data_IF_685864286830
#
_entry.id   IF_685864286830
#
_cell.length_a   1.000
_cell.length_b   1.000
_cell.length_c   1.000
_cell.angle_alpha   90.00
_cell.angle_beta   90.00
_cell.angle_gamma   90.00
#
_symmetry.space_group_name_H-M   'P 1'
#
loop_
_entity.id
_entity.type
_entity.pdbx_description
1 polymer ?
#
# COMPACT_ATOMS: atom_id res chain seq x y z
N UNK A 1 -14.46 6.65 7.86
CA UNK A 1 -13.66 5.29 8.52
C UNK A 1 -13.00 5.77 7.09
N UNK A 2 -11.64 5.30 7.05
CA UNK A 2 -10.48 5.09 5.97
C UNK A 2 -10.60 3.79 5.39
N UNK A 3 -11.12 3.29 4.52
CA UNK A 3 -10.82 1.51 4.01
C UNK A 3 -9.19 1.22 3.39
N UNK A 4 -9.09 -0.16 3.59
CA UNK A 4 -7.61 -0.66 2.81
C UNK A 4 -7.85 -1.08 1.69
N UNK A 5 -8.94 -0.80 1.42
CA UNK A 5 -9.42 -2.14 0.27
C UNK A 5 -8.52 -2.42 -0.62
N UNK A 6 -7.98 -1.60 -1.38
CA UNK A 6 -6.38 -1.75 -2.75
C UNK A 6 -5.25 -2.62 -2.19
N UNK A 7 -5.42 -2.23 -0.83
CA UNK A 7 -4.29 -3.01 0.45
C UNK A 7 -4.86 -4.55 0.21
N UNK A 8 -6.14 -4.76 0.44
CA UNK A 8 -6.58 -6.11 0.57
C UNK A 8 -7.08 -6.97 -0.86
N UNK A 9 -6.77 -6.37 -1.95
CA UNK A 9 -6.54 -6.40 -3.70
C UNK A 9 -5.58 -7.54 -3.51
N UNK A 10 -4.17 -7.47 -2.77
CA UNK A 10 -3.21 -8.57 -3.32
C UNK A 10 -3.54 -9.93 -2.87
N UNK A 11 -4.41 -10.13 -1.67
CA UNK A 11 -4.84 -11.16 -1.00
C UNK A 11 -6.24 -11.84 -1.52
N UNK A 12 -7.19 -10.96 -1.73
CA UNK A 12 -8.38 -11.34 -1.83
C UNK A 12 -8.92 -10.62 -3.61
N UNK A 13 -8.32 -10.13 -3.94
CA UNK A 13 -8.90 -9.34 -4.86
C UNK A 13 -8.60 -9.29 -6.35
N UNK A 14 -7.85 -8.12 -7.20
CA UNK A 14 -7.76 -8.01 -8.36
C UNK A 14 -6.20 -7.77 -8.54
N UNK A 15 -5.52 -7.83 -7.08
CA UNK A 15 -4.29 -7.56 -7.26
C UNK A 15 -3.46 -8.58 -6.61
N UNK A 16 -4.12 -9.91 -7.02
CA UNK A 16 -3.55 -11.33 -6.32
C UNK A 16 -2.37 -11.74 -7.30
N UNK A 17 -1.03 -11.66 -7.29
CA UNK A 17 -0.02 -11.38 -7.66
C UNK A 17 0.12 -12.59 -8.57
N UNK A 18 -0.45 -13.96 -8.07
CA UNK A 18 -0.49 -15.30 -8.84
C UNK A 18 -1.23 -15.44 -9.87
N UNK A 19 -2.49 -14.86 -9.77
CA UNK A 19 -3.24 -14.93 -10.49
C UNK A 19 -3.34 -13.97 -12.08
N UNK A 20 -1.77 -12.92 -11.77
CA UNK A 20 -1.63 -11.88 -12.80
C UNK A 20 -0.50 -12.50 -13.87
N UNK A 21 -0.26 -13.25 -13.63
CA UNK A 21 1.16 -13.96 -14.02
C UNK A 21 1.40 -13.70 -15.67
N UNK A 22 0.23 -14.59 -16.52
CA UNK A 22 -0.10 -14.26 -17.75
C UNK A 22 0.65 -13.35 -18.61
N UNK A 23 0.91 -13.48 -19.96
CA UNK A 23 1.48 -12.68 -20.68
C UNK A 23 0.41 -11.19 -21.30
N UNK A 24 -0.93 -11.38 -20.59
CA UNK A 24 -1.66 -10.39 -21.10
C UNK A 24 -1.56 -9.37 -20.00
N UNK A 25 -1.61 -9.50 -19.10
CA UNK A 25 -1.43 -8.69 -17.67
C UNK A 25 -0.31 -7.65 -17.56
N UNK A 26 0.87 -8.43 -18.31
CA UNK A 26 2.15 -7.06 -18.49
C UNK A 26 1.98 -5.88 -19.59
N UNK A 27 1.13 -6.77 -20.85
CA UNK A 27 0.95 -5.86 -21.80
C UNK A 27 -0.15 -4.22 -22.08
N UNK A 28 -1.67 -5.61 -20.33
CA UNK A 28 -2.62 -3.98 -20.34
C UNK A 28 -2.26 -3.52 -18.92
N UNK A 29 -0.73 -3.56 -18.28
CA UNK A 29 -0.77 -2.76 -17.17
C UNK A 29 0.56 -1.59 -17.79
N UNK A 30 1.32 -2.36 -18.65
CA UNK A 30 2.43 -1.15 -18.69
C UNK A 30 2.37 -0.01 -19.20
N UNK A 31 0.60 0.48 -20.18
CA UNK A 31 0.71 1.92 -20.40
C UNK A 31 -0.22 2.49 -19.15
N UNK A 32 -0.17 1.86 -18.19
CA UNK A 32 -1.08 2.47 -17.15
C UNK A 32 0.21 3.21 -16.42
N UNK A 33 0.98 2.16 -16.29
CA UNK A 33 1.99 2.46 -15.01
C UNK A 33 3.15 3.32 -16.08
N UNK A 34 3.38 3.46 -16.94
CA UNK A 34 4.28 4.19 -17.99
C UNK A 34 3.69 5.89 -17.66
N UNK A 35 2.32 6.21 -18.05
CA UNK A 35 1.37 7.10 -17.36
C UNK A 35 1.38 7.50 -16.14
N UNK A 36 1.36 6.55 -15.22
CA UNK A 36 1.54 6.77 -13.62
C UNK A 36 2.90 7.47 -13.34
N UNK A 37 4.19 6.70 -14.51
CA UNK A 37 5.30 7.47 -13.72
C UNK A 37 5.74 9.03 -14.21
N UNK A 38 5.14 9.31 -15.29
CA UNK A 38 4.88 10.50 -16.04
C UNK A 38 4.89 11.58 -15.16
N UNK A 39 5.09 11.78 -14.51
CA UNK A 39 5.15 12.59 -12.66
C UNK A 39 4.98 11.81 -11.28
N UNK A 40 6.37 12.88 -10.92
CA UNK A 40 5.68 12.72 -9.64
C UNK A 40 4.96 13.31 -9.01
N UNK A 41 4.05 13.17 -7.82
CA UNK A 41 2.62 13.64 -7.32
C UNK A 41 3.11 14.74 -6.58
N UNK A 42 2.71 16.17 -6.24
CA UNK A 42 2.63 16.88 -5.13
C UNK A 42 1.44 17.04 -4.04
N UNK A 43 0.79 16.86 -4.53
CA UNK A 43 -0.56 16.88 -4.10
C UNK A 43 -1.71 15.75 -4.06
N UNK A 44 -2.59 15.59 -3.26
CA UNK A 44 -3.39 14.36 -3.00
C UNK A 44 -4.39 14.49 -4.11
N UNK A 45 -4.96 15.51 -5.20
CA UNK A 45 -5.48 15.51 -6.43
C UNK A 45 -4.81 14.75 -7.84
N UNK A 46 -2.74 14.97 -7.61
CA UNK A 46 -2.32 14.24 -8.36
C UNK A 46 -1.76 13.04 -8.36
N UNK A 47 -1.96 12.81 -6.58
CA UNK A 47 -1.76 10.87 -6.36
C UNK A 47 -2.75 10.36 -7.34
N UNK A 48 -3.90 10.71 -6.62
CA UNK A 48 -5.34 10.36 -6.78
C UNK A 48 -5.41 10.27 -8.51
N UNK A 49 -5.04 10.51 -9.20
CA UNK A 49 -4.85 10.73 -11.05
C UNK A 49 -3.43 9.64 -11.42
N UNK A 50 -2.78 9.92 -10.71
CA UNK A 50 -1.98 8.86 -10.30
C UNK A 50 -2.14 6.95 -10.19
N UNK A 51 -2.60 7.10 -8.87
CA UNK A 51 -3.83 5.76 -8.68
C UNK A 51 -5.07 5.58 -9.31
N UNK A 52 -5.94 6.37 -9.58
CA UNK A 52 -6.01 6.01 -10.82
C UNK A 52 -6.38 5.77 -12.25
N UNK A 53 -4.99 5.67 -12.83
CA UNK A 53 -4.31 5.28 -14.06
C UNK A 53 -3.57 4.15 -13.53
N UNK A 54 -2.99 3.90 -12.66
CA UNK A 54 -2.26 2.32 -11.80
C UNK A 54 -3.48 1.14 -12.30
N UNK A 55 -5.06 1.92 -11.76
CA UNK A 55 -5.62 0.73 -11.01
C UNK A 55 -6.83 1.08 -12.24
N UNK A 56 -6.80 1.26 -13.29
CA UNK A 56 -7.50 1.51 -14.68
C UNK A 56 -7.82 0.11 -15.37
N UNK A 57 -6.92 -0.88 -15.32
CA UNK A 57 -7.02 -2.51 -15.64
C UNK A 57 -8.09 -3.00 -14.51
N UNK A 58 -8.80 -2.59 -13.72
CA UNK A 58 -9.26 -3.22 -12.20
C UNK A 58 -10.46 -2.55 -12.22
N UNK A 59 -11.36 -2.49 -13.03
CA UNK A 59 -12.83 -1.91 -12.98
C UNK A 59 -13.39 -1.57 -11.19
N UNK A 60 -13.57 -2.81 -10.72
CA UNK A 60 -13.81 -2.63 -9.05
C UNK A 60 -12.61 -1.50 -8.48
N UNK A 61 -11.86 -1.63 -8.49
CA UNK A 61 -10.43 -0.77 -7.68
C UNK A 61 -10.43 0.44 -8.10
N UNK A 62 -10.75 0.55 -9.68
CA UNK A 62 -10.64 2.21 -10.26
C UNK A 62 -11.77 2.45 -9.74
N UNK A 63 -13.51 1.98 -9.83
CA UNK A 63 -14.24 2.82 -9.27
C UNK A 63 -14.12 3.40 -8.26
N UNK A 64 -13.86 2.03 -6.79
CA UNK A 64 -13.07 2.46 -5.90
C UNK A 64 -12.74 4.03 -5.44
N UNK A 65 -11.40 3.69 -6.42
CA UNK A 65 -10.78 4.83 -6.15
C UNK A 65 -11.32 6.32 -6.97
N UNK A 66 -12.34 6.27 -7.91
CA UNK A 66 -12.89 7.23 -8.38
C UNK A 66 -13.73 8.11 -7.78
N UNK A 67 -14.20 7.17 -6.79
CA UNK A 67 -15.08 7.14 -5.35
C UNK A 67 -14.82 8.17 -4.24
N UNK A 68 -12.81 8.26 -4.57
CA UNK A 68 -12.23 9.07 -3.49
C UNK A 68 -11.42 10.03 -3.98
N UNK A 69 -12.54 11.31 -4.84
CA UNK A 69 -11.30 12.21 -5.52
C UNK A 69 -11.76 13.19 -4.32
N UNK A 70 -10.13 13.91 -4.78
CA UNK A 70 -9.81 14.90 -3.11
C UNK A 70 -10.72 16.30 -3.87
N UNK A 71 -11.13 16.71 -2.70
CA UNK A 71 -11.99 17.98 -3.33
C UNK A 71 -11.13 19.01 -3.53
N UNK A 72 -9.79 19.19 -2.38
CA UNK A 72 -8.85 20.17 -2.92
C UNK A 72 -7.57 19.81 -2.74
N UNK A 73 -6.89 20.52 -3.89
CA UNK A 73 -5.47 20.14 -4.10
C UNK A 73 -4.60 20.69 -2.59
N UNK A 74 -4.39 19.31 -2.14
CA UNK A 74 -3.21 19.18 -0.47
C UNK A 74 -2.13 18.89 -0.83
N UNK A 75 -1.19 19.64 -0.34
CA UNK A 75 0.02 19.51 -0.55
C UNK A 75 0.43 17.56 0.76
N UNK A 76 0.69 16.89 -0.15
CA UNK A 76 1.47 15.68 0.50
C UNK A 76 2.12 15.61 1.58
N UNK A 77 1.82 15.13 2.26
CA UNK A 77 3.21 14.98 3.94
C UNK A 77 3.83 13.69 3.39
N UNK A 78 5.08 13.83 3.18
CA UNK A 78 6.31 12.68 2.48
C UNK A 78 6.29 11.92 4.15
N UNK A 79 6.59 10.53 3.67
CA UNK A 79 7.30 9.32 4.87
C UNK A 79 7.86 9.79 5.81
N UNK A 80 8.07 9.58 7.25
CA UNK A 80 8.80 9.89 8.10
C UNK A 80 10.49 8.79 8.01
N UNK A 81 9.96 8.00 7.84
CA UNK A 81 10.99 6.58 7.36
C UNK A 81 11.38 6.06 6.43
N UNK A 82 12.55 5.81 5.85
CA UNK A 82 12.97 4.92 5.12
C UNK A 82 12.68 3.77 4.73
N UNK A 83 12.40 3.08 3.40
CA UNK A 83 12.58 1.41 3.39
C UNK A 83 13.41 0.94 2.24
N UNK A 84 14.03 -0.52 2.46
CA UNK A 84 14.78 -0.82 1.48
C UNK A 84 14.32 -2.03 0.96
N UNK A 85 14.28 -1.72 -0.19
CA UNK A 85 13.64 -2.99 -0.78
C UNK A 85 14.29 -3.61 -1.87
N UNK A 86 14.46 -4.55 -2.42
CA UNK A 86 14.99 -5.14 -3.53
C UNK A 86 14.61 -4.65 -5.10
N UNK A 87 15.65 -4.12 -5.90
CA UNK A 87 14.88 -3.07 -7.18
C UNK A 87 14.32 -4.16 -7.82
N UNK A 88 13.27 -3.84 -8.25
CA UNK A 88 12.35 -4.25 -9.81
C UNK A 88 12.89 -4.48 -10.87
N UNK A 89 12.98 -5.21 -11.77
CA UNK A 89 13.85 -5.34 -13.29
C UNK A 89 12.48 -5.89 -14.15
N UNK A 90 11.56 -5.74 -13.97
CA UNK A 90 10.27 -6.00 -15.14
C UNK A 90 9.41 -5.02 -14.97
N UNK A 91 7.81 -5.32 -15.79
CA UNK A 91 6.75 -3.94 -16.18
C UNK A 91 5.97 -4.45 -14.57
N UNK A 92 6.23 -6.13 -14.33
CA UNK A 92 5.17 -6.72 -13.20
C UNK A 92 5.92 -6.01 -12.01
N UNK A 93 7.14 -6.39 -11.30
CA UNK A 93 7.52 -6.21 -10.27
C UNK A 93 7.23 -4.47 -9.87
N UNK A 94 8.01 -3.83 -11.21
CA UNK A 94 7.53 -1.65 -11.37
C UNK A 94 5.94 -1.48 -11.26
N UNK A 95 5.32 -2.39 -11.69
CA UNK A 95 3.40 -1.63 -11.02
C UNK A 95 3.93 -2.48 -9.86
N UNK A 96 3.96 -2.93 -9.32
CA UNK A 96 3.18 -4.05 -7.54
C UNK A 96 4.18 -2.85 -7.04
N UNK A 97 5.32 -2.35 -6.90
CA UNK A 97 6.34 -1.68 -6.45
C UNK A 97 5.56 -0.41 -5.99
N UNK A 98 5.26 0.49 -7.39
CA UNK A 98 4.80 1.47 -7.21
C UNK A 98 2.97 1.90 -6.60
N UNK A 99 2.15 0.99 -7.18
CA UNK A 99 1.00 0.38 -6.87
C UNK A 99 1.11 0.62 -5.54
N UNK A 100 1.51 -0.36 -4.58
CA UNK A 100 1.82 -0.49 -3.07
C UNK A 100 2.52 0.77 -2.72
N UNK A 101 3.97 1.52 -3.52
CA UNK A 101 4.15 3.14 -2.74
C UNK A 101 3.03 4.08 -2.94
N UNK A 102 2.56 3.90 -4.00
CA UNK A 102 1.46 5.30 -3.87
C UNK A 102 0.27 4.88 -3.09
N UNK A 103 -0.41 3.70 -3.31
CA UNK A 103 -1.65 3.58 -2.38
C UNK A 103 -1.15 3.77 -0.80
N UNK A 104 -0.29 3.28 -0.12
CA UNK A 104 0.06 3.56 0.91
C UNK A 104 0.89 5.46 1.22
N UNK A 105 1.33 6.15 0.65
CA UNK A 105 0.97 7.45 0.48
C UNK A 105 -0.31 8.23 0.56
N UNK A 106 -1.44 7.50 -0.22
CA UNK A 106 -2.67 8.25 -0.50
C UNK A 106 -3.34 7.90 1.01
N UNK A 107 -3.39 6.43 1.86
CA UNK A 107 -3.53 6.74 2.43
C UNK A 107 -3.60 7.05 3.76
N UNK A 108 -1.95 7.43 3.92
CA UNK A 108 -1.25 7.95 5.05
C UNK A 108 -1.81 9.65 5.05
N UNK A 109 -1.92 10.29 4.14
CA UNK A 109 -2.91 11.66 3.99
C UNK A 109 -4.08 11.30 4.12
N UNK A 110 -4.68 10.73 3.62
CA UNK A 110 -6.00 10.32 3.75
C UNK A 110 -6.41 10.18 5.48
N UNK A 111 -5.78 9.41 6.26
CA UNK A 111 -5.61 9.53 7.32
C UNK A 111 -5.60 10.66 8.08
N UNK A 112 -4.82 11.17 7.47
CA UNK A 112 -4.04 12.67 8.44
C UNK A 112 -5.17 13.91 8.19
N UNK A 113 -5.76 13.71 7.79
CA UNK A 113 -7.12 14.74 6.62
C UNK A 113 -8.23 14.10 7.60
N UNK A 114 -8.57 12.92 7.47
CA UNK A 114 -9.27 12.38 8.38
C UNK A 114 -9.46 12.71 9.59
N UNK A 115 -8.76 12.61 10.35
CA UNK A 115 -8.50 12.91 11.63
C UNK A 115 -7.83 14.81 12.12
N UNK A 116 -7.72 15.62 11.12
CA UNK A 116 -7.76 16.86 11.81
C UNK A 116 -8.26 17.31 12.48
N UNK A 117 -9.57 17.24 12.50
CA UNK A 117 -11.02 18.01 13.24
C UNK A 117 -11.46 17.51 14.04
N UNK A 118 -10.60 15.54 14.67
CA UNK A 118 -11.20 15.34 15.26
C UNK A 118 -11.06 15.34 17.00
N UNK A 119 -11.78 15.15 17.89
CA UNK A 119 -11.53 15.08 19.55
C UNK A 119 -10.30 13.84 19.58
N UNK A 120 -10.03 14.15 20.89
CA UNK A 120 -8.75 12.75 21.22
C UNK A 120 -9.76 11.52 21.32
N UNK A 121 -10.16 11.35 21.59
CA UNK A 121 -10.85 9.60 22.10
C UNK A 121 -11.42 9.66 20.80
N UNK A 122 -12.41 10.35 19.61
CA UNK A 122 -12.32 9.60 18.57
C UNK A 122 -11.26 8.85 17.69
N UNK A 123 -10.26 10.42 17.86
CA UNK A 123 -8.92 9.92 16.98
C UNK A 123 -8.48 8.82 17.78
N UNK A 124 -8.12 8.44 19.09
CA UNK A 124 -7.50 7.39 19.77
C UNK A 124 -8.74 6.16 19.20
N UNK A 125 -9.72 6.08 19.02
CA UNK A 125 -10.55 4.96 19.03
C UNK A 125 -10.27 4.59 17.24
N UNK A 126 -9.88 5.22 16.35
CA UNK A 126 -9.64 5.11 14.81
C UNK A 126 -8.31 5.32 14.45
N UNK A 127 -7.18 5.90 14.93
CA UNK A 127 -5.94 5.03 15.11
C UNK A 127 -5.86 3.93 15.21
N UNK A 128 -6.07 3.79 17.00
CA UNK A 128 -6.53 1.79 17.00
C UNK A 128 -6.31 1.09 16.10
N UNK A 129 -7.36 1.64 15.34
CA UNK A 129 -8.63 0.52 14.57
C UNK A 129 -7.55 0.37 13.66
N UNK A 130 -7.18 1.02 12.89
CA UNK A 130 -6.45 1.19 11.77
C UNK A 130 -5.30 0.62 11.89
N UNK A 131 -4.38 1.00 13.13
CA UNK A 131 -3.54 -0.18 13.11
C UNK A 131 -3.11 -1.45 13.58
N UNK A 132 -4.71 -1.56 14.11
CA UNK A 132 -5.12 -3.44 14.25
C UNK A 132 -5.54 -3.85 12.79
N UNK A 133 -6.03 -3.16 11.84
CA UNK A 133 -6.05 -3.75 10.70
C UNK A 133 -5.02 -3.88 9.32
N UNK A 134 -3.96 -2.76 9.96
CA UNK A 134 -2.78 -3.04 9.07
C UNK A 134 -1.89 -3.99 9.88
N UNK A 135 -2.40 -4.10 10.65
CA UNK A 135 -1.53 -5.47 11.68
C UNK A 135 -2.11 -7.03 11.10
N UNK A 136 -2.99 -6.89 10.85
CA UNK A 136 -3.91 -8.26 10.51
C UNK A 136 -3.56 -8.36 8.93
N UNK A 137 -3.51 -7.10 8.28
CA UNK A 137 -3.07 -7.29 6.97
C UNK A 137 -1.27 -7.60 6.74
N UNK A 138 -0.72 -7.14 7.35
CA UNK A 138 0.86 -7.62 7.05
C UNK A 138 0.95 -8.85 8.06
N UNK A 139 0.27 -9.61 8.74
CA UNK A 139 0.37 -10.96 9.30
C UNK A 139 -0.15 -11.74 8.51
N UNK A 140 -1.71 -11.57 7.34
CA UNK A 140 -1.75 -11.99 6.79
C UNK A 140 -0.66 -12.46 5.48
N UNK A 141 -0.60 -11.57 5.17
CA UNK A 141 0.93 -11.23 3.95
C UNK A 141 1.61 -12.69 4.40
N UNK A 142 1.91 -12.33 5.77
CA UNK A 142 3.66 -13.23 5.87
C UNK A 142 2.83 -14.53 5.52
N UNK A 143 1.86 -15.05 6.65
CA UNK A 143 1.46 -16.39 6.08
C UNK A 143 0.79 -16.81 4.94
N UNK A 144 0.70 -15.63 3.85
CA UNK A 144 0.35 -16.20 2.72
C UNK A 144 1.99 -15.88 1.60
N UNK A 145 3.01 -15.68 2.06
CA UNK A 145 4.25 -15.59 1.90
C UNK A 145 5.03 -17.44 2.45
N UNK A 146 4.44 -17.78 3.58
CA UNK A 146 5.38 -18.81 4.25
C UNK A 146 4.32 -19.77 3.18
N UNK A 147 2.78 -19.76 2.99
CA UNK A 147 2.54 -20.67 2.21
C UNK A 147 3.01 -21.34 0.70
N UNK A 148 3.56 -20.59 0.56
CA UNK A 148 3.82 -20.26 -1.02
C UNK A 148 5.18 -20.67 -1.15
N UNK A 149 5.73 -20.87 0.25
CA UNK A 149 7.46 -21.23 0.65
C UNK A 149 8.28 -20.50 0.31
N UNK A 150 7.76 -19.18 1.04
CA UNK A 150 8.74 -17.92 0.51
C UNK A 150 9.76 -17.33 1.98
N UNK A 151 10.55 -17.25 1.92
CA UNK A 151 11.58 -17.29 3.14
C UNK A 151 12.54 -16.43 3.55
N UNK A 152 13.01 -15.98 2.26
CA UNK A 152 14.12 -15.26 2.40
C UNK A 152 14.03 -13.40 1.30
N UNK A 153 14.31 -13.04 1.44
CA UNK A 153 14.34 -11.83 0.01
C UNK A 153 14.03 -12.07 -1.16
N UNK A 154 13.11 -11.78 -1.99
CA UNK A 154 12.55 -12.37 -3.28
C UNK A 154 13.63 -11.99 -4.02
N UNK A 155 14.46 -12.62 -5.38
CA UNK A 155 15.07 -12.18 -6.34
C UNK A 155 14.02 -11.83 -7.60
N UNK A 156 13.93 -10.31 -7.84
CA UNK A 156 13.07 -9.85 -8.52
C UNK A 156 12.97 -10.29 -10.53
N UNK A 157 14.13 -11.23 -10.55
CA UNK A 157 13.69 -11.71 -11.86
C UNK A 157 13.29 -12.55 -11.93
N UNK A 158 13.37 -13.63 -11.01
CA UNK A 158 12.52 -14.89 -11.20
C UNK A 158 11.90 -15.18 -10.23
N UNK A 159 11.22 -14.40 -9.12
CA UNK A 159 10.49 -14.23 -8.32
C UNK A 159 9.37 -13.37 -8.54
N UNK A 160 9.02 -13.23 -9.24
CA UNK A 160 8.03 -12.06 -9.59
C UNK A 160 7.10 -11.70 -8.47
N UNK A 161 6.12 -13.27 -8.22
CA UNK A 161 4.99 -13.41 -7.14
C UNK A 161 5.62 -12.82 -5.68
N UNK A 162 6.85 -13.54 -5.40
CA UNK A 162 7.34 -14.07 -4.12
C UNK A 162 7.30 -11.87 -4.04
N UNK A 163 8.06 -11.72 -5.12
CA UNK A 163 8.21 -9.96 -5.04
C UNK A 163 7.38 -9.01 -4.74
N UNK A 164 5.94 -9.28 -5.20
CA UNK A 164 4.89 -8.63 -5.30
C UNK A 164 4.57 -8.54 -3.74
N UNK A 165 4.55 -9.78 -3.41
CA UNK A 165 4.08 -9.92 -1.96
C UNK A 165 4.93 -9.61 -0.68
N UNK A 166 6.38 -9.34 -1.05
CA UNK A 166 7.51 -8.53 -0.12
C UNK A 166 7.18 -7.19 -0.18
N UNK A 167 7.03 -6.78 -1.19
CA UNK A 167 6.85 -5.55 -1.57
C UNK A 167 5.41 -4.92 -0.65
N UNK A 168 4.50 -5.50 -0.94
CA UNK A 168 3.60 -5.43 -0.27
C UNK A 168 3.40 -5.27 1.16
N UNK A 169 3.82 -6.46 1.54
CA UNK A 169 3.88 -6.62 3.26
C UNK A 169 4.91 -5.44 4.03
N UNK A 170 5.41 -4.76 3.35
CA UNK A 170 6.89 -4.22 3.95
C UNK A 170 6.39 -2.09 3.89
N UNK A 171 5.31 -2.21 2.43
CA UNK A 171 4.70 -1.01 2.68
C UNK A 171 3.13 -0.62 3.49
N UNK A 172 3.16 -1.80 3.71
CA UNK A 172 1.73 -2.32 4.48
C UNK A 172 2.05 -1.96 6.04
N UNK A 173 3.38 -2.87 6.85
CA UNK A 173 4.13 -2.35 7.67
C UNK A 173 4.89 -0.98 7.85
N UNK A 174 5.29 -0.89 6.80
CA UNK A 174 5.65 0.84 7.10
C UNK A 174 4.40 2.04 7.23
N UNK A 175 3.53 1.60 6.21
CA UNK A 175 2.33 2.64 6.86
C UNK A 175 2.12 2.64 7.71
N UNK A 176 1.81 1.21 8.96
CA UNK A 176 1.67 1.14 9.97
C UNK A 176 2.62 1.78 11.17
N UNK A 177 3.80 1.77 11.04
CA UNK A 177 4.85 2.99 11.60
C UNK A 177 4.79 4.25 10.98
N UNK A 178 4.27 4.67 10.07
CA UNK A 178 4.44 5.98 9.91
C UNK A 178 2.98 6.77 10.45
N UNK A 179 1.84 5.84 10.85
CA UNK A 179 0.65 6.02 11.50
C UNK A 179 1.11 6.13 12.92
N UNK A 180 1.71 5.34 13.82
CA UNK A 180 2.10 4.71 15.15
C UNK A 180 3.23 6.07 15.35
N UNK A 181 3.57 6.79 14.50
CA UNK A 181 4.60 8.02 14.82
C UNK A 181 4.14 9.14 14.85
N UNK A 182 3.06 9.28 14.00
CA UNK A 182 2.56 10.56 13.73
C UNK A 182 1.11 10.96 14.99
N UNK A 183 0.69 9.86 15.23
CA UNK A 183 -0.44 9.89 16.40
C UNK A 183 -0.03 9.61 17.62
N UNK A 184 1.61 9.05 17.93
CA UNK A 184 1.76 8.49 19.34
C UNK A 184 1.05 8.98 20.74
N UNK A 185 0.22 10.00 20.60
CA UNK A 185 -0.36 10.59 21.73
C UNK A 185 -1.31 9.67 22.31
N UNK A 186 -1.69 9.10 20.65
CA UNK A 186 -3.04 8.42 20.57
C UNK A 186 -3.31 7.04 20.62
N UNK A 187 -2.27 6.49 20.65
CA UNK A 187 -1.74 5.00 20.25
C UNK A 187 -1.84 4.31 21.89
N UNK A 188 -2.65 3.55 21.99
CA UNK A 188 -2.80 2.69 23.35
C UNK A 188 -1.68 2.03 23.68
N UNK A 189 -1.24 0.87 22.65
CA UNK A 189 -0.02 0.21 23.10
C UNK A 189 0.90 -0.11 21.39
N UNK A 190 2.04 0.54 21.67
CA UNK A 190 2.51 0.63 20.54
C UNK A 190 3.67 -0.47 20.68
N UNK A 191 3.83 -0.82 18.82
CA UNK A 191 4.35 -2.28 18.82
C UNK A 191 5.77 -1.71 17.74
N UNK A 192 7.03 -2.47 18.64
CA UNK A 192 8.12 -2.28 17.79
C UNK A 192 8.24 -3.30 16.37
N UNK A 193 9.54 -2.76 15.17
CA UNK A 193 9.03 -3.49 14.15
C UNK A 193 9.84 -5.35 13.99
N UNK A 194 10.29 -5.48 15.41
CA UNK A 194 10.37 -7.00 15.74
C UNK A 194 9.30 -7.49 15.64
N UNK A 195 7.94 -7.24 16.15
CA UNK A 195 6.54 -7.60 16.30
C UNK A 195 5.88 -8.00 14.63
N UNK A 196 6.56 -7.80 13.63
CA UNK A 196 5.90 -8.29 12.33
C UNK A 196 7.07 -9.44 11.33
N UNK A 197 8.56 -9.44 12.10
CA UNK A 197 9.32 -10.00 11.28
C UNK A 197 9.54 -11.24 11.95
N UNK A 198 9.14 -11.87 13.52
CA UNK A 198 9.68 -12.51 13.88
C UNK A 198 9.50 -14.06 13.62
N UNK A 199 8.51 -14.36 12.26
CA UNK A 199 7.95 -15.44 12.10
C UNK A 199 8.77 -16.17 10.42
N UNK A 200 10.55 -14.94 10.47
CA UNK A 200 11.32 -15.22 9.53
C UNK A 200 12.51 -15.82 10.30
#
# INVERSE_FOLDING_TARGET
MVKFTTLYGILNGDLIPWLNTNDNFSSAIEPCYLKATASVPVNDVELHSQMTSLLQPFPALSDYIKSQEPVTATNLVPPFFAIILPQHTNTFTAFYYLTFRQETLRLFNLIINSCSEMDNEMKSFLINEYLKELKYLALNLTDKMKEKGFSHPPNPQTDTVHYALYVARYFVVHLFFEIQELFADNVKSPIIPKAFFQTF
#
